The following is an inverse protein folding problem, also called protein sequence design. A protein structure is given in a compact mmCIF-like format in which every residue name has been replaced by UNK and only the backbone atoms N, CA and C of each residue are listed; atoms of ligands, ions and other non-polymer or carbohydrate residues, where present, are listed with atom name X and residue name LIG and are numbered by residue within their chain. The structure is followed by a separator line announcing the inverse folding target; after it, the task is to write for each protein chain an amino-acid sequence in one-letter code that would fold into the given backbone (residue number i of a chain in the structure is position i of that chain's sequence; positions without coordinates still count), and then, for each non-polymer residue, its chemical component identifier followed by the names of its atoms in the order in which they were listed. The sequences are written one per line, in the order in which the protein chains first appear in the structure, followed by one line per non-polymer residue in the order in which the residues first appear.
data_IF_120261308500
#
_entry.id   IF_120261308500
#
_cell.length_a   1.000
_cell.length_b   1.000
_cell.length_c   1.000
_cell.angle_alpha   90.00
_cell.angle_beta   90.00
_cell.angle_gamma   90.00
#
_symmetry.space_group_name_H-M   'P 1'
#
loop_
_entity.id
_entity.type
_entity.pdbx_description
1 polymer ?
#
# COMPACT_ATOMS: atom_id res chain seq x y z
N UNK A 1 -0.61 30.65 -13.86
CA UNK A 1 0.39 29.47 -14.26
C UNK A 1 0.91 28.63 -13.32
N UNK A 2 1.42 29.30 -12.54
CA UNK A 2 2.01 28.34 -11.00
C UNK A 2 1.26 27.69 -9.95
N UNK A 3 -0.67 27.00 -10.35
CA UNK A 3 -1.34 26.44 -9.66
C UNK A 3 -1.53 25.35 -9.95
N UNK A 4 -1.04 24.73 -11.73
CA UNK A 4 -1.16 23.08 -11.46
C UNK A 4 0.07 22.09 -11.57
N UNK A 5 1.31 23.14 -11.23
CA UNK A 5 2.52 22.30 -11.11
C UNK A 5 2.34 21.49 -9.71
N UNK A 6 1.65 21.57 -8.70
CA UNK A 6 1.85 20.70 -7.75
C UNK A 6 0.59 19.36 -7.72
N UNK A 7 -0.20 19.68 -8.50
CA UNK A 7 -1.32 18.52 -8.79
C UNK A 7 -0.80 17.58 -9.52
N UNK A 8 0.23 18.25 -10.68
CA UNK A 8 1.01 16.73 -11.91
C UNK A 8 2.11 16.21 -10.88
N UNK A 9 2.80 16.77 -9.79
CA UNK A 9 3.19 16.55 -8.40
C UNK A 9 3.05 15.15 -7.39
N UNK A 10 1.69 15.37 -7.33
CA UNK A 10 0.77 14.69 -6.34
C UNK A 10 0.70 13.62 -7.43
N UNK A 11 -0.09 13.64 -8.69
CA UNK A 11 -0.12 12.62 -9.47
C UNK A 11 0.61 11.37 -10.33
N UNK A 12 2.06 12.09 -10.32
CA UNK A 12 2.97 11.52 -10.31
C UNK A 12 3.76 10.41 -9.22
N UNK A 13 3.41 11.34 -8.22
CA UNK A 13 4.04 10.45 -6.69
C UNK A 13 3.21 9.06 -6.97
N UNK A 14 1.95 9.51 -6.65
CA UNK A 14 0.81 7.88 -6.53
C UNK A 14 0.64 7.11 -7.76
N UNK A 15 1.03 7.67 -9.06
CA UNK A 15 0.77 6.70 -10.11
C UNK A 15 2.14 6.22 -10.15
N UNK A 16 3.22 6.47 -9.77
CA UNK A 16 4.88 5.66 -9.68
C UNK A 16 4.49 4.55 -8.36
N UNK A 17 4.01 4.63 -7.52
CA UNK A 17 3.47 3.79 -6.55
C UNK A 17 2.88 2.85 -6.72
N UNK A 18 1.63 3.54 -7.61
CA UNK A 18 0.60 2.22 -7.72
C UNK A 18 0.82 1.51 -9.21
N UNK A 19 1.75 2.21 -10.24
CA UNK A 19 2.67 1.13 -10.85
C UNK A 19 3.84 0.22 -10.12
N UNK A 20 4.07 0.21 -9.09
CA UNK A 20 5.13 -0.53 -8.48
C UNK A 20 4.13 -1.58 -7.73
N UNK A 21 3.31 -1.44 -7.24
CA UNK A 21 2.25 -2.20 -6.60
C UNK A 21 1.27 -3.02 -7.22
N UNK A 22 1.22 -2.55 -8.14
CA UNK A 22 0.27 -3.13 -9.29
C UNK A 22 1.09 -4.27 -10.07
N UNK A 23 2.70 -4.28 -10.22
CA UNK A 23 3.51 -4.61 -10.51
C UNK A 23 3.88 -6.03 -9.69
N UNK A 24 3.65 -5.91 -8.47
CA UNK A 24 4.19 -6.29 -7.12
C UNK A 24 2.88 -7.65 -6.63
N UNK A 25 1.84 -7.25 -7.23
CA UNK A 25 0.46 -7.67 -6.77
C UNK A 25 0.80 -9.20 -8.46
N UNK A 26 0.81 -8.63 -9.45
CA UNK A 26 1.15 -9.57 -10.67
C UNK A 26 2.43 -10.73 -10.07
N UNK A 27 3.49 -10.15 -9.71
CA UNK A 27 4.65 -11.12 -9.07
C UNK A 27 4.12 -12.11 -8.19
N UNK A 28 3.50 -11.54 -7.20
CA UNK A 28 3.34 -12.98 -6.34
C UNK A 28 2.06 -13.77 -6.48
N UNK A 29 0.83 -13.15 -7.23
CA UNK A 29 0.48 -14.17 -7.91
C UNK A 29 0.87 -14.83 -8.53
N UNK A 30 1.94 -14.50 -9.41
CA UNK A 30 2.29 -15.90 -10.51
C UNK A 30 3.54 -16.44 -9.39
N UNK A 31 3.91 -15.81 -8.16
CA UNK A 31 4.95 -16.85 -7.90
C UNK A 31 3.95 -17.60 -7.10
N UNK A 32 2.78 -17.97 -6.45
CA UNK A 32 1.66 -18.84 -5.97
C UNK A 32 1.20 -19.69 -6.92
N UNK A 33 1.25 -19.41 -8.14
CA UNK A 33 0.34 -20.09 -9.23
C UNK A 33 1.21 -20.79 -9.91
N UNK A 34 2.91 -20.47 -10.04
CA UNK A 34 3.85 -21.45 -10.78
C UNK A 34 4.27 -22.42 -9.49
N UNK A 35 4.53 -22.15 -8.29
CA UNK A 35 5.07 -22.81 -7.19
C UNK A 35 3.99 -22.99 -6.18
N UNK A 36 2.91 -23.75 -6.48
CA UNK A 36 1.75 -24.18 -5.69
C UNK A 36 2.01 -24.68 -4.27
N UNK A 37 3.08 -25.63 -4.27
CA UNK A 37 3.20 -26.33 -3.00
C UNK A 37 4.49 -25.32 -2.13
N UNK A 38 4.92 -24.71 -2.62
CA UNK A 38 5.70 -23.49 -1.90
C UNK A 38 4.92 -22.57 -0.46
N UNK A 39 5.31 -21.93 0.55
CA UNK A 39 5.29 -21.70 1.62
C UNK A 39 5.28 -20.01 1.12
N UNK A 40 4.86 -19.30 0.69
CA UNK A 40 4.21 -17.90 0.00
C UNK A 40 4.53 -17.12 1.07
N UNK A 41 4.12 -17.19 2.53
CA UNK A 41 3.31 -16.23 3.49
C UNK A 41 4.00 -14.73 3.52
N UNK A 42 5.67 -15.31 3.80
CA UNK A 42 6.42 -13.91 3.49
C UNK A 42 6.24 -12.51 2.60
N UNK A 43 6.23 -12.86 1.29
CA UNK A 43 5.57 -12.51 0.19
C UNK A 43 4.44 -11.88 0.27
N UNK A 44 3.17 -12.81 0.45
CA UNK A 44 1.99 -12.21 0.66
C UNK A 44 1.90 -11.45 1.94
N UNK A 45 2.66 -11.64 3.20
CA UNK A 45 2.05 -10.59 4.03
C UNK A 45 2.89 -9.38 3.67
N UNK A 46 4.12 -9.15 3.16
CA UNK A 46 4.62 -8.14 2.73
C UNK A 46 4.14 -6.99 1.85
N UNK A 47 3.19 -7.62 1.07
CA UNK A 47 2.11 -8.09 -0.51
C UNK A 47 1.09 -6.85 0.18
N UNK A 48 0.41 -6.99 1.28
CA UNK A 48 -0.55 -6.76 2.35
C UNK A 48 0.03 -5.62 2.91
N UNK A 49 0.97 -5.32 3.38
CA UNK A 49 1.05 -4.58 4.17
C UNK A 49 1.75 -3.29 2.94
N UNK A 50 2.12 -3.53 1.77
CA UNK A 50 2.74 -2.54 1.47
C UNK A 50 1.34 -1.95 0.18
N UNK A 51 0.23 -2.76 0.05
CA UNK A 51 -0.79 -2.31 -0.25
C UNK A 51 -2.03 -1.57 0.68
N UNK A 52 -1.80 -1.60 1.97
CA UNK A 52 -2.42 -1.36 3.13
C UNK A 52 -1.72 0.62 3.12
N UNK A 53 0.29 0.29 3.04
CA UNK A 53 0.17 1.53 3.35
C UNK A 53 -0.12 2.81 2.19
N UNK A 54 0.36 1.91 0.63
CA UNK A 54 -0.36 2.68 -0.42
C UNK A 54 -1.73 3.56 -0.59
N UNK A 55 -2.62 2.77 0.29
CA UNK A 55 -3.94 3.31 0.36
C UNK A 55 -4.27 4.48 1.03
N UNK A 56 -2.78 4.11 2.13
CA UNK A 56 -3.06 5.38 3.23
C UNK A 56 -2.68 6.82 2.04
N UNK A 57 -1.70 6.64 2.00
CA UNK A 57 -0.74 7.74 0.85
C UNK A 57 -1.77 8.42 0.20
N UNK A 58 -2.20 7.13 -0.42
CA UNK A 58 -3.28 7.74 -1.58
C UNK A 58 -4.52 8.68 -0.94
N UNK A 59 -4.54 8.31 0.34
CA UNK A 59 -5.62 9.34 0.54
C UNK A 59 -5.33 10.33 1.33
N UNK A 60 -4.34 10.26 1.93
CA UNK A 60 -3.59 11.41 1.99
C UNK A 60 -3.10 12.58 1.08
N UNK A 61 -2.54 11.91 0.11
CA UNK A 61 -2.07 13.29 -1.10
C UNK A 61 -2.96 13.42 -1.90
N UNK A 62 -3.94 13.01 -2.34
CA UNK A 62 -5.65 13.22 -2.74
C UNK A 62 -5.71 14.04 -2.54
N UNK A 63 -5.78 14.25 -0.90
CA UNK A 63 -6.68 15.12 -0.08
C UNK A 63 -5.92 16.60 -0.14
N UNK A 64 -4.19 16.47 -0.15
CA UNK A 64 -3.62 18.01 -0.20
C UNK A 64 -3.51 17.79 -1.81
N UNK A 65 -3.93 17.05 -3.07
CA UNK A 65 -3.68 17.86 -4.50
C UNK A 65 -5.13 18.24 -4.49
N UNK A 66 -6.28 18.32 -3.62
CA UNK A 66 -7.44 18.77 -4.05
C UNK A 66 -8.27 19.81 -3.19
N UNK A 67 -7.43 19.51 -1.95
CA UNK A 67 -8.11 20.35 -0.64
C UNK A 67 -9.48 19.96 -0.40
N UNK A 68 -9.77 20.38 0.72
CA UNK A 68 -11.33 20.15 1.71
C UNK A 68 -12.89 20.18 0.52
N UNK A 69 -12.24 20.86 -0.48
CA UNK A 69 -14.10 21.00 -1.19
C UNK A 69 -14.29 20.32 -1.68
N UNK A 70 -13.40 18.85 -2.22
CA UNK A 70 -14.44 17.52 -2.84
C UNK A 70 -15.07 16.63 -1.58
N UNK A 71 -14.07 16.51 -0.13
CA UNK A 71 -15.48 16.33 0.61
C UNK A 71 -16.25 16.33 1.06
N UNK A 72 -16.60 17.98 0.46
CA UNK A 72 -17.99 18.27 1.49
C UNK A 72 -18.87 18.05 0.05
N UNK A 73 -18.43 18.77 -1.02
CA UNK A 73 -18.74 19.52 -2.59
C UNK A 73 -19.11 18.18 -3.40
N UNK A 74 -18.62 16.78 -3.65
CA UNK A 74 -18.63 15.85 -4.22
C UNK A 74 -18.94 14.51 -3.25
N UNK A 75 -20.43 14.03 -3.58
CA UNK A 75 -20.57 12.91 -2.51
C UNK A 75 -20.11 11.60 -3.15
N UNK A 76 -19.34 11.68 -4.21
CA UNK A 76 -18.68 10.21 -4.56
C UNK A 76 -17.46 10.71 -4.29
N UNK A 77 -17.03 11.38 -4.30
CA UNK A 77 -15.52 11.28 -3.79
C UNK A 77 -15.53 11.05 -2.28
N UNK A 78 -16.36 11.47 -1.63
CA UNK A 78 -16.57 11.79 -0.01
C UNK A 78 -16.96 10.48 0.38
N UNK A 79 -18.05 9.45 -0.41
CA UNK A 79 -18.12 7.97 -0.15
C UNK A 79 -16.97 7.40 -0.69
N UNK A 80 -16.22 7.76 -1.30
CA UNK A 80 -14.78 6.78 -2.05
C UNK A 80 -13.80 6.74 -0.96
N UNK A 81 -13.28 7.95 -0.10
CA UNK A 81 -12.64 8.49 0.60
C UNK A 81 -13.02 7.94 2.30
N UNK A 82 -14.31 7.62 2.50
CA UNK A 82 -14.77 7.31 3.66
C UNK A 82 -14.54 5.76 3.44
N UNK A 83 -15.37 4.94 2.37
CA UNK A 83 -15.09 3.42 2.42
C UNK A 83 -13.98 2.95 2.62
N UNK A 84 -12.95 3.66 1.71
CA UNK A 84 -11.52 3.19 1.93
C UNK A 84 -11.02 3.33 3.03
N UNK A 85 -11.05 4.01 3.74
CA UNK A 85 -11.01 3.64 5.33
C UNK A 85 -11.27 2.89 6.11
N UNK A 86 -12.74 2.41 5.36
CA UNK A 86 -13.05 1.32 6.47
C UNK A 86 -12.04 0.29 6.24
N UNK A 87 -12.22 0.40 4.93
CA UNK A 87 -11.33 -1.62 4.13
C UNK A 87 -9.66 -1.33 4.79
N UNK A 88 -9.09 -0.21 4.69
CA UNK A 88 -8.00 -0.29 5.48
C UNK A 88 -7.60 -0.75 6.40
N UNK A 89 -8.99 -0.33 7.76
CA UNK A 89 -8.97 -1.08 9.04
C UNK A 89 -9.06 -2.24 9.29
N UNK A 90 -9.87 -2.88 8.18
CA UNK A 90 -9.87 -4.53 7.69
C UNK A 90 -8.58 -5.39 7.83
N UNK A 91 -7.61 -4.63 7.28
CA UNK A 91 -6.24 -5.07 7.64
C UNK A 91 -5.44 -5.09 9.12
N UNK A 92 -4.71 -6.48 8.98
CA UNK A 92 -4.60 -6.54 10.10
C UNK A 92 -3.17 -6.73 10.34
N UNK A 93 -2.85 -4.81 10.05
CA UNK A 93 -1.59 -4.38 9.55
C UNK A 93 -0.29 -4.72 10.78
N UNK A 94 -0.63 -4.63 11.57
CA UNK A 94 0.44 -5.08 12.85
C UNK A 94 0.39 -6.53 13.07
N UNK A 95 -0.31 -7.31 13.18
CA UNK A 95 0.00 -8.74 12.58
C UNK A 95 1.05 -9.27 11.53
N UNK A 96 0.79 -8.45 10.59
CA UNK A 96 1.52 -8.62 9.13
C UNK A 96 2.73 -8.18 9.25
N UNK A 97 3.01 -6.94 10.11
CA UNK A 97 4.47 -6.27 10.44
C UNK A 97 5.41 -7.35 11.15
N UNK A 98 4.70 -7.68 12.63
CA UNK A 98 5.11 -8.92 13.25
C UNK A 98 5.73 -10.11 12.85
N UNK A 99 4.89 -10.71 11.85
CA UNK A 99 5.17 -11.97 10.98
C UNK A 99 5.71 -12.04 9.87
N UNK A 100 6.09 -10.88 9.49
CA UNK A 100 7.09 -10.19 8.33
C UNK A 100 8.60 -10.23 8.99
N UNK A 101 8.78 -9.28 10.61
CA UNK A 101 10.17 -9.81 10.86
C UNK A 101 10.26 -11.09 11.36
N UNK A 102 9.57 -11.67 12.07
CA UNK A 102 9.82 -12.99 12.27
C UNK A 102 10.43 -14.18 11.15
N UNK A 103 9.37 -14.22 10.14
CA UNK A 103 9.75 -15.22 9.30
C UNK A 103 11.29 -13.95 8.37
N UNK A 104 11.77 -12.86 8.57
CA UNK A 104 12.73 -12.57 7.70
C UNK A 104 13.61 -12.95 8.43
N UNK A 105 13.46 -13.27 9.76
CA UNK A 105 14.83 -13.37 10.78
C UNK A 105 15.06 -15.23 10.51
N UNK A 106 14.27 -15.48 10.85
CA UNK A 106 14.46 -16.78 10.26
C UNK A 106 15.32 -17.26 8.81
N UNK A 107 15.34 -16.56 7.81
CA UNK A 107 15.64 -16.56 6.64
C UNK A 107 17.48 -15.77 6.63
N UNK A 108 17.39 -15.20 7.74
CA UNK A 108 18.73 -14.45 7.85
C UNK A 108 20.20 -15.49 8.56
N UNK A 109 19.63 -16.65 9.16
CA UNK A 109 20.82 -17.10 10.06
C UNK A 109 21.32 -16.43 10.98
N UNK A 110 20.71 -15.26 11.77
CA UNK A 110 21.67 -14.63 12.97
C UNK A 110 21.50 -13.03 12.78
N UNK A 111 21.16 -12.84 14.26
CA UNK A 111 20.80 -11.27 14.71
C UNK A 111 20.49 -9.87 14.12
N UNK A 112 19.48 -9.74 13.72
CA UNK A 112 18.85 -8.82 12.84
C UNK A 112 19.39 -7.24 12.92
N UNK A 113 20.26 -7.12 13.84
CA UNK A 113 20.90 -5.51 14.20
C UNK A 113 21.34 -5.38 15.49
N UNK A 114 22.68 -6.39 15.41
CA UNK A 114 23.77 -6.18 15.48
C UNK A 114 24.88 -5.57 14.51
N UNK A 115 25.67 -4.28 15.27
CA UNK A 115 26.29 -3.08 14.64
C UNK A 115 27.59 -4.20 14.88
#
# INVERSE_FOLDING_TARGET
QKLNDYKAMYLGEISSDLAVSRQYLHQVAYLIDSQPEDNHELAIRQLRTNIEKLARQVIETVGQALGAAPFCGNAHFATLSADLTVFIRQSHGAFDLQRIGELTSFQAEGNIWQL
#
